data_IF_483232741658
#
_entry.id   IF_483232741658
#
_cell.length_a   1.000
_cell.length_b   1.000
_cell.length_c   1.000
_cell.angle_alpha   90.00
_cell.angle_beta   90.00
_cell.angle_gamma   90.00
#
_symmetry.space_group_name_H-M   'P 1'
#
loop_
_entity.id
_entity.type
_entity.pdbx_description
1 polymer ?
#
# COMPACT_ATOMS: atom_id res chain seq x y z
N UNK A 1 -4.91 -5.17 -11.72
CA UNK A 1 -4.06 -4.66 -10.62
C UNK A 1 -4.67 -3.46 -10.70
N UNK A 2 -5.14 -2.83 -9.94
CA UNK A 2 -5.89 -1.44 -9.93
C UNK A 2 -5.35 -0.73 -8.38
N UNK A 3 -5.26 0.30 -9.22
CA UNK A 3 -4.83 1.21 -8.05
C UNK A 3 -5.23 1.22 -6.53
N UNK A 4 -5.23 1.40 -5.39
CA UNK A 4 -5.94 1.09 -4.32
C UNK A 4 -6.09 -0.35 -3.76
N UNK A 5 -5.69 -1.27 -4.28
CA UNK A 5 -6.54 -2.65 -3.99
C UNK A 5 -4.79 -2.60 -3.10
N UNK A 6 -5.09 -3.88 -2.09
CA UNK A 6 -4.58 -4.29 -1.14
C UNK A 6 -4.34 -5.69 -1.78
N UNK A 7 -2.50 -5.89 -2.13
CA UNK A 7 -2.19 -7.33 -2.23
C UNK A 7 -1.24 -7.79 -1.27
N UNK A 8 -0.74 -8.96 -1.31
CA UNK A 8 0.65 -9.58 -0.80
C UNK A 8 1.57 -9.53 -1.77
N UNK A 9 2.59 -9.14 -0.76
CA UNK A 9 3.94 -8.99 -1.90
C UNK A 9 4.88 -9.30 -0.86
N UNK A 10 5.73 -10.25 -1.34
CA UNK A 10 7.21 -10.60 -1.19
C UNK A 10 8.56 -9.01 -0.99
N UNK A 11 8.74 -8.47 0.01
CA UNK A 11 9.20 -7.18 -0.15
C UNK A 11 10.80 -7.82 0.71
N UNK A 12 11.79 -7.50 0.21
CA UNK A 12 12.88 -7.22 0.32
C UNK A 12 13.30 -7.14 2.06
N UNK A 13 14.29 -8.16 2.93
CA UNK A 13 13.94 -8.22 4.39
C UNK A 13 13.05 -8.86 4.49
N UNK A 14 12.09 -9.47 4.07
CA UNK A 14 10.79 -10.30 4.38
C UNK A 14 11.49 -11.87 4.35
N UNK A 15 12.69 -12.12 4.05
CA UNK A 15 12.83 -13.62 3.93
C UNK A 15 11.87 -14.13 2.74
N UNK A 16 10.95 -14.09 1.85
CA UNK A 16 9.83 -13.99 1.41
C UNK A 16 8.94 -14.69 1.81
N UNK A 17 8.67 -13.86 2.88
CA UNK A 17 7.43 -13.67 3.56
C UNK A 17 6.65 -12.87 2.99
N UNK A 18 5.42 -13.33 2.32
CA UNK A 18 4.29 -12.57 1.74
C UNK A 18 3.90 -11.16 2.89
N UNK A 19 3.99 -9.64 2.48
CA UNK A 19 3.41 -8.73 3.58
C UNK A 19 2.00 -7.68 2.90
N UNK A 20 1.00 -7.42 3.26
CA UNK A 20 0.34 -6.69 2.52
C UNK A 20 0.54 -5.55 2.21
N UNK A 21 0.22 -5.36 0.97
CA UNK A 21 0.75 -3.22 0.30
C UNK A 21 -0.42 -3.12 -0.20
N UNK A 22 -0.26 -1.27 -0.31
CA UNK A 22 -0.97 -0.81 -1.38
C UNK A 22 -0.71 -0.46 -2.73
N UNK A 23 -1.11 -1.22 -3.57
CA UNK A 23 -1.03 -0.26 -5.06
C UNK A 23 -1.31 1.26 -5.26
N UNK A 24 -0.34 1.89 -5.13
CA UNK A 24 -0.19 3.40 -5.60
C UNK A 24 0.15 3.69 -6.56
N UNK A 25 0.73 3.03 -7.62
CA UNK A 25 1.05 3.00 -8.80
C UNK A 25 -0.51 3.33 -9.83
N UNK A 26 -0.04 4.48 -10.67
CA UNK A 26 -1.37 4.71 -11.31
C UNK A 26 -1.63 3.68 -12.08
N UNK A 27 -3.09 3.74 -12.64
CA UNK A 27 -3.71 2.75 -13.05
C UNK A 27 -2.96 2.43 -14.61
N UNK A 28 -2.80 3.91 -15.25
CA UNK A 28 -2.39 3.77 -16.94
C UNK A 28 -0.42 2.97 -16.84
N UNK A 29 -0.61 2.85 -16.01
CA UNK A 29 0.85 1.84 -16.05
C UNK A 29 0.63 0.38 -15.47
N UNK A 30 -0.19 0.33 -14.40
CA UNK A 30 -0.37 -1.21 -14.17
C UNK A 30 -0.30 -2.60 -14.82
N UNK A 31 -0.76 -2.19 -15.86
CA UNK A 31 -1.09 -3.28 -16.67
C UNK A 31 0.61 -3.90 -17.79
N UNK A 32 1.08 -2.96 -17.99
CA UNK A 32 2.17 -2.57 -18.93
C UNK A 32 3.44 -2.86 -18.82
N UNK A 33 3.86 -2.01 -17.48
CA UNK A 33 4.91 -1.55 -16.43
C UNK A 33 5.57 -3.45 -15.86
N UNK A 34 6.67 -3.20 -16.30
CA UNK A 34 7.08 -4.50 -15.39
C UNK A 34 7.34 -4.45 -13.88
N UNK A 35 7.38 -3.23 -13.37
CA UNK A 35 7.10 -2.60 -12.20
C UNK A 35 5.87 -2.39 -11.57
N UNK A 36 5.81 -2.22 -10.04
CA UNK A 36 4.88 -1.91 -9.73
C UNK A 36 5.21 -1.05 -8.16
N UNK A 37 5.09 0.31 -8.26
CA UNK A 37 5.23 0.77 -7.00
C UNK A 37 3.91 0.60 -5.90
N UNK A 38 4.54 -0.05 -4.87
CA UNK A 38 3.10 0.16 -3.52
C UNK A 38 3.90 0.58 -1.81
N UNK A 39 2.47 0.86 -1.11
CA UNK A 39 2.66 1.30 0.07
C UNK A 39 2.77 0.12 0.99
N UNK A 40 3.79 -0.40 1.75
CA UNK A 40 3.33 -1.81 2.60
C UNK A 40 2.29 -1.47 3.55
N UNK A 41 2.23 -2.53 4.08
CA UNK A 41 0.97 -2.18 5.23
C UNK A 41 1.17 -3.01 6.57
N UNK A 42 1.57 -2.30 7.60
CA UNK A 42 1.93 -3.02 9.06
C UNK A 42 1.03 -3.55 9.95
N UNK A 43 1.09 -4.15 10.87
CA UNK A 43 0.45 -4.32 12.13
C UNK A 43 0.92 -3.53 13.18
N UNK A 44 2.43 -3.46 13.12
CA UNK A 44 3.11 -2.87 14.36
C UNK A 44 2.77 -1.25 13.84
N UNK A 45 2.14 -0.40 15.34
CA UNK A 45 1.48 1.19 14.99
C UNK A 45 2.54 1.49 15.63
N UNK A 46 2.50 2.60 14.80
CA UNK A 46 3.49 4.16 15.55
C UNK A 46 3.11 5.40 15.46
N UNK A 47 3.14 6.45 16.06
CA UNK A 47 2.45 7.43 16.29
C UNK A 47 3.38 8.60 15.41
N UNK A 48 2.93 8.42 14.05
CA UNK A 48 3.29 9.17 12.64
C UNK A 48 2.02 9.57 11.68
N UNK A 49 1.01 10.17 12.08
CA UNK A 49 -0.02 10.33 11.54
C UNK A 49 0.06 11.64 10.03
N UNK A 50 1.22 11.93 9.92
CA UNK A 50 1.10 12.40 8.53
C UNK A 50 1.86 11.68 7.14
N UNK A 51 2.30 10.14 7.87
CA UNK A 51 2.63 9.50 6.76
C UNK A 51 2.52 7.56 7.08
N UNK A 52 1.85 7.48 8.32
CA UNK A 52 1.52 6.47 8.79
C UNK A 52 -0.17 6.30 9.04
N UNK A 53 -0.34 5.75 8.00
CA UNK A 53 -2.34 5.78 7.96
C UNK A 53 -2.98 4.43 8.37
N UNK A 54 -4.21 4.95 9.58
CA UNK A 54 -4.26 3.85 10.13
C UNK A 54 -5.58 3.38 9.27
N UNK A 55 -6.02 1.87 9.29
CA UNK A 55 -6.83 1.36 8.45
C UNK A 55 -7.44 0.31 9.35
N UNK A 56 -8.70 0.41 9.57
CA UNK A 56 -9.16 -0.82 10.27
C UNK A 56 -9.27 -1.86 9.77
N UNK A 57 -9.49 -3.01 9.76
CA UNK A 57 -9.65 -4.47 9.14
C UNK A 57 -11.40 -4.37 8.78
N UNK A 58 -11.57 -4.58 7.75
CA UNK A 58 -12.70 -4.69 6.92
C UNK A 58 -13.08 -5.73 5.66
N UNK A 59 -14.26 -6.23 5.86
CA UNK A 59 -14.25 -7.34 4.43
C UNK A 59 -14.07 -6.77 2.93
N UNK A 60 -14.08 -5.80 2.82
CA UNK A 60 -13.77 -5.12 1.54
C UNK A 60 -12.21 -4.74 1.66
N UNK A 61 -11.33 -4.57 2.47
CA UNK A 61 -9.55 -4.47 2.56
C UNK A 61 -8.58 -5.60 2.83
N UNK A 62 -9.95 -6.85 3.49
CA UNK A 62 -9.26 -7.93 3.83
C UNK A 62 -8.11 -8.02 4.93
N UNK A 63 -7.60 -6.92 5.32
CA UNK A 63 -7.25 -7.04 6.48
C UNK A 63 -7.27 -8.05 7.93
N UNK A 64 -6.54 -8.12 8.36
CA UNK A 64 -7.03 -8.77 9.71
C UNK A 64 -6.83 -8.26 10.93
N UNK A 65 -6.38 -7.01 11.05
CA UNK A 65 -5.96 -6.48 12.08
C UNK A 65 -6.09 -4.97 11.79
N UNK A 66 -5.86 -4.16 12.98
CA UNK A 66 -5.52 -2.74 12.74
C UNK A 66 -4.42 -2.49 12.40
N UNK A 67 -3.93 -1.85 10.74
CA UNK A 67 -2.87 -1.64 10.87
C UNK A 67 -2.29 0.26 9.89
N UNK A 68 -1.23 0.18 9.63
CA UNK A 68 -1.31 1.46 8.97
C UNK A 68 -0.77 1.07 7.59
N UNK A 69 -0.85 2.39 6.49
CA UNK A 69 -0.38 2.42 5.33
C UNK A 69 1.30 3.39 5.73
N UNK A 70 1.97 2.36 5.42
CA UNK A 70 3.63 3.22 5.35
C UNK A 70 3.88 3.92 3.77
N UNK A 71 3.51 4.86 4.17
CA UNK A 71 3.59 6.36 3.02
C UNK A 71 5.16 6.37 3.14
N UNK A 72 5.89 6.42 4.15
CA UNK A 72 7.25 7.09 4.32
C UNK A 72 8.07 5.25 3.68
N UNK A 73 7.80 4.47 3.50
CA UNK A 73 7.92 3.23 3.11
C UNK A 73 8.09 2.77 1.86
N UNK A 74 7.62 3.49 0.66
CA UNK A 74 7.11 3.19 -0.93
C UNK A 74 8.33 2.34 -1.37
N UNK A 75 8.05 1.68 -2.20
CA UNK A 75 8.84 0.10 -2.54
C UNK A 75 8.35 -0.06 -4.16
N UNK A 76 8.90 -0.28 -4.84
CA UNK A 76 8.68 -0.57 -6.14
C UNK A 76 9.38 -1.93 -6.12
N UNK A 77 8.71 -2.80 -6.66
CA UNK A 77 8.44 -4.42 -6.79
C UNK A 77 8.44 -4.81 -8.31
N UNK A 78 9.07 -5.95 -8.65
CA UNK A 78 9.05 -6.26 -9.69
C UNK A 78 7.33 -7.27 -9.90
N UNK A 79 6.51 -7.21 -11.18
CA UNK A 79 5.64 -7.46 -11.07
C UNK A 79 4.96 -9.10 -10.48
N UNK A 80 5.93 -10.12 -10.78
CA UNK A 80 6.08 -11.40 -10.17
C UNK A 80 5.81 -11.54 -8.88
N UNK A 81 6.63 -10.73 -7.71
CA UNK A 81 6.44 -10.70 -6.78
C UNK A 81 5.20 -10.62 -5.96
N UNK A 82 4.03 -10.15 -6.81
CA UNK A 82 2.71 -9.91 -6.40
C UNK A 82 2.19 -10.92 -6.39
N UNK A 83 1.48 -11.37 -5.13
CA UNK A 83 1.13 -12.75 -4.86
C UNK A 83 -0.18 -13.15 -4.98
N UNK A 84 -1.09 -11.83 -4.44
CA UNK A 84 -2.44 -12.04 -4.86
C UNK A 84 -3.13 -10.88 -4.40
N UNK A 85 -4.78 -10.48 -4.63
CA UNK A 85 -5.08 -8.72 -4.39
C UNK A 85 -6.33 -9.55 -3.21
N UNK A 86 -6.12 -9.35 -1.73
CA UNK A 86 -6.76 -9.47 -0.70
C UNK A 86 -8.24 -8.85 -0.22
N UNK A 87 -8.22 -6.91 -1.22
CA UNK A 87 -9.04 -6.69 -1.22
C UNK A 87 -8.34 -4.91 -1.64
N UNK A 88 -9.21 -3.83 -1.26
CA UNK A 88 -8.68 -2.91 -2.09
C UNK A 88 -9.54 -1.85 -0.33
N UNK A 89 -8.66 -0.85 -0.24
CA UNK A 89 -8.73 0.62 0.48
C UNK A 89 -10.55 0.68 0.28
N UNK A 90 -11.13 1.34 1.28
CA UNK A 90 -12.60 2.24 1.31
C UNK A 90 -11.68 3.66 0.82
N UNK A 91 -12.80 4.11 -0.31
CA UNK A 91 -12.65 5.54 -0.94
C UNK A 91 -11.80 6.53 0.16
N UNK A 92 -12.28 6.82 1.44
CA UNK A 92 -12.10 7.35 2.09
C UNK A 92 -11.08 7.57 2.83
N UNK A 93 -10.27 6.25 2.52
CA UNK A 93 -8.88 5.77 3.50
C UNK A 93 -8.19 6.03 1.86
N UNK A 94 -8.11 5.65 0.53
CA UNK A 94 -7.40 5.88 -0.65
C UNK A 94 -7.17 7.66 -0.17
N UNK A 95 -8.28 8.47 0.09
CA UNK A 95 -7.87 10.06 -0.73
C UNK A 95 -7.11 10.25 0.57
N UNK A 96 -7.39 9.69 1.83
CA UNK A 96 -5.79 10.13 3.00
C UNK A 96 -4.54 9.58 2.54
N UNK A 97 -4.86 8.94 2.29
CA UNK A 97 -3.28 7.85 1.50
C UNK A 97 -2.78 8.97 0.10
N UNK A 98 -3.55 9.60 -0.87
CA UNK A 98 -3.39 10.35 -1.52
C UNK A 98 -2.70 11.28 -0.63
N UNK A 99 -3.19 12.31 0.14
CA UNK A 99 -2.61 13.60 0.45
C UNK A 99 -1.83 13.15 1.30
N UNK A 100 -1.17 12.24 2.10
CA UNK A 100 0.10 11.84 2.27
C UNK A 100 0.74 11.75 1.32
N UNK A 101 0.75 10.95 0.11
CA UNK A 101 1.64 10.65 -0.93
C UNK A 101 2.44 11.98 -1.11
N UNK A 102 1.64 13.01 -1.76
CA UNK A 102 1.50 14.00 -2.18
C UNK A 102 2.61 15.14 -1.26
N UNK A 103 2.16 14.97 -0.21
CA UNK A 103 2.81 15.74 0.80
C UNK A 103 4.06 14.95 1.50
N UNK A 104 4.47 13.80 1.67
CA UNK A 104 5.84 12.95 1.30
C UNK A 104 6.58 13.28 0.20
N UNK A 105 6.14 13.39 -0.63
CA UNK A 105 6.54 13.43 -1.86
C UNK A 105 6.98 14.98 -2.71
N UNK A 106 6.65 16.01 -1.69
CA UNK A 106 6.80 17.35 -1.80
C UNK A 106 6.21 17.98 -2.88
N UNK A 107 4.99 17.24 -3.77
CA UNK A 107 4.25 17.76 -4.50
C UNK A 107 2.77 18.74 -4.34
N UNK A 108 1.98 18.81 -3.07
CA UNK A 108 1.54 19.27 -2.41
C UNK A 108 1.72 19.48 -1.04
N UNK A 109 1.96 20.80 -0.43
CA UNK A 109 1.78 20.96 1.10
C UNK A 109 1.78 22.26 1.44
#
# INVERSE_FOLDING_TARGET
>A
MTRGELVTVALPGDHGKPRPAVVVQADLFNETHASVTVAPVTSTLVNAPLFRLAVEPSLRNGLRALSQVMVDKLTTVRRERIRATIGELEPETLTRVNRALALWLGIAG
#
